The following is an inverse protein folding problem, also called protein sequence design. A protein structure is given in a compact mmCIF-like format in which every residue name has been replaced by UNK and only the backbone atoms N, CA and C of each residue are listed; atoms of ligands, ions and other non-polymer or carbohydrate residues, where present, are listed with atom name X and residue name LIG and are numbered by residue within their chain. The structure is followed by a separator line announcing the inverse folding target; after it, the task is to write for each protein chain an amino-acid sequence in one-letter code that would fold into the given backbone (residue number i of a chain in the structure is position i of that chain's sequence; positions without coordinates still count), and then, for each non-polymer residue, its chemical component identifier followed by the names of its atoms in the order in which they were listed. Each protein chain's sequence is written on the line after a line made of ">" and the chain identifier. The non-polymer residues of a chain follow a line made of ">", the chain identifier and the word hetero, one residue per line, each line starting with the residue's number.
data_IF_254640730286
#
_entry.id   IF_254640730286
#
_cell.length_a   1.000
_cell.length_b   1.000
_cell.length_c   1.000
_cell.angle_alpha   90.00
_cell.angle_beta   90.00
_cell.angle_gamma   90.00
#
_symmetry.space_group_name_H-M   'P 1'
#
loop_
_entity.id
_entity.type
_entity.pdbx_description
1 polymer ?
#
# COMPACT_ATOMS: atom_id res chain seq x y z
N UNK A 1 -46.97 -21.85 -8.24
CA UNK A 1 -45.76 -21.47 -8.94
C UNK A 1 -45.11 -20.30 -7.97
N UNK A 2 -44.24 -20.47 -6.86
CA UNK A 2 -43.17 -19.34 -6.50
C UNK A 2 -42.47 -18.77 -7.69
N UNK A 3 -42.31 -17.14 -7.03
CA UNK A 3 -40.93 -16.74 -7.80
C UNK A 3 -40.04 -16.98 -7.04
N UNK A 4 -38.82 -16.85 -8.30
CA UNK A 4 -37.35 -16.87 -7.76
C UNK A 4 -37.12 -15.55 -6.37
N UNK A 5 -36.30 -16.35 -5.30
CA UNK A 5 -36.34 -14.75 -4.77
C UNK A 5 -35.34 -14.08 -5.35
N UNK A 6 -35.35 -12.58 -5.46
CA UNK A 6 -34.46 -11.68 -5.81
C UNK A 6 -33.13 -11.73 -5.23
N UNK A 7 -31.90 -11.88 -5.89
CA UNK A 7 -30.77 -11.98 -5.02
C UNK A 7 -30.55 -10.28 -5.05
N UNK A 8 -30.30 -10.26 -3.70
CA UNK A 8 -29.98 -8.75 -3.17
C UNK A 8 -28.68 -8.43 -3.95
N UNK A 9 -28.41 -7.27 -4.75
CA UNK A 9 -27.26 -7.39 -5.59
C UNK A 9 -26.56 -6.73 -4.05
N UNK A 10 -24.92 -7.52 -3.69
CA UNK A 10 -24.72 -7.15 -2.75
C UNK A 10 -23.91 -5.90 -3.24
N UNK A 11 -23.75 -4.78 -2.13
CA UNK A 11 -23.17 -3.67 -2.94
C UNK A 11 -21.45 -3.50 -2.68
N UNK A 12 -21.44 -3.81 -4.10
CA UNK A 12 -19.99 -4.51 -4.53
C UNK A 12 -19.18 -3.06 -4.12
N UNK A 13 -17.39 -3.29 -3.90
CA UNK A 13 -16.33 -2.32 -3.64
C UNK A 13 -16.64 -1.72 -5.09
N UNK A 14 -16.55 -2.16 -6.25
CA UNK A 14 -16.90 -2.01 -7.66
C UNK A 14 -17.94 -0.69 -7.89
N UNK A 15 -18.87 -0.73 -6.97
CA UNK A 15 -19.93 0.63 -7.13
C UNK A 15 -19.20 1.85 -7.04
N UNK A 16 -17.82 1.85 -6.27
CA UNK A 16 -17.43 3.16 -5.56
C UNK A 16 -16.42 3.92 -6.25
N UNK A 17 -15.83 5.51 -6.80
CA UNK A 17 -15.32 5.59 -7.38
C UNK A 17 -13.85 5.19 -7.19
N UNK A 18 -13.08 5.18 -8.19
CA UNK A 18 -12.05 4.64 -8.23
C UNK A 18 -10.97 5.61 -7.22
N UNK A 19 -10.68 5.02 -6.05
CA UNK A 19 -10.14 6.00 -4.57
C UNK A 19 -8.79 6.00 -4.68
N UNK A 20 -8.35 5.12 -5.68
CA UNK A 20 -6.68 4.77 -5.21
C UNK A 20 -6.17 5.77 -6.57
N UNK A 21 -6.74 6.62 -7.69
CA UNK A 21 -6.30 6.89 -8.98
C UNK A 21 -6.34 8.21 -7.91
N UNK A 22 -5.47 8.80 -8.63
CA UNK A 22 -4.90 10.71 -7.64
C UNK A 22 -5.53 10.35 -6.33
N UNK A 23 -4.75 9.60 -5.23
CA UNK A 23 -5.44 9.70 -3.72
C UNK A 23 -5.08 10.75 -3.54
N UNK A 24 -4.71 11.59 -3.46
CA UNK A 24 -4.34 12.75 -3.21
C UNK A 24 -4.79 14.06 -3.55
N UNK A 25 -5.68 13.92 -5.08
CA UNK A 25 -6.58 14.93 -5.02
C UNK A 25 -5.81 16.15 -6.45
N UNK A 26 -4.28 15.93 -6.59
CA UNK A 26 -4.01 16.37 -7.41
C UNK A 26 -4.34 16.63 -8.55
N UNK A 27 -4.54 17.82 -9.11
CA UNK A 27 -4.82 18.15 -10.69
C UNK A 27 -3.51 18.70 -11.14
N UNK A 28 -2.59 18.41 -12.04
CA UNK A 28 -1.65 19.38 -12.45
C UNK A 28 -2.43 20.24 -12.97
N UNK A 29 -1.82 21.44 -12.30
CA UNK A 29 -1.98 22.97 -13.14
C UNK A 29 -1.54 22.71 -14.69
N UNK A 30 -2.92 23.29 -15.69
CA UNK A 30 -2.86 23.43 -16.35
C UNK A 30 -2.22 24.73 -16.78
N UNK A 31 -1.08 24.54 -17.62
CA UNK A 31 -0.43 26.07 -17.95
C UNK A 31 -1.41 27.31 -17.95
N UNK A 32 -1.59 28.36 -17.20
CA UNK A 32 -1.43 29.75 -17.48
C UNK A 32 -0.81 30.33 -16.31
N UNK A 33 -0.31 31.62 -16.83
CA UNK A 33 -0.21 32.96 -16.36
C UNK A 33 0.89 33.06 -14.85
N UNK A 34 2.05 33.87 -15.72
CA UNK A 34 3.08 34.07 -14.79
C UNK A 34 2.43 35.73 -13.96
N UNK A 35 2.58 35.52 -12.63
CA UNK A 35 3.40 36.74 -11.86
C UNK A 35 4.32 36.28 -11.29
N UNK A 36 5.02 37.05 -11.30
CA UNK A 36 6.19 37.52 -9.86
C UNK A 36 6.17 37.93 -8.86
N UNK A 37 5.60 37.07 -7.58
CA UNK A 37 5.40 38.13 -6.35
C UNK A 37 6.71 36.90 -5.98
N UNK A 38 7.55 38.14 -5.15
CA UNK A 38 8.91 37.74 -4.73
C UNK A 38 8.29 37.09 -3.66
N UNK A 39 7.50 36.31 -2.83
CA UNK A 39 7.66 35.48 -0.97
C UNK A 39 6.93 34.44 -1.47
N UNK A 40 7.45 33.60 -2.60
CA UNK A 40 6.73 31.86 -2.25
C UNK A 40 8.08 31.38 -1.56
N UNK A 41 7.19 30.46 -0.64
CA UNK A 41 8.33 29.89 0.23
C UNK A 41 8.93 28.89 -0.62
N UNK A 42 10.22 28.77 -0.43
CA UNK A 42 11.58 27.98 -0.79
C UNK A 42 10.24 26.21 -1.41
N UNK A 43 10.08 25.99 -2.35
CA UNK A 43 10.04 24.49 -2.35
C UNK A 43 10.56 23.57 -1.99
N UNK A 44 9.72 22.29 -1.58
CA UNK A 44 10.64 21.17 -0.73
C UNK A 44 11.47 20.79 -1.58
N UNK A 45 12.87 20.52 -1.37
CA UNK A 45 13.97 19.27 -2.38
C UNK A 45 13.29 17.92 -2.28
N UNK A 46 14.04 17.40 -3.16
CA UNK A 46 13.77 15.99 -2.89
C UNK A 46 13.69 15.30 -2.01
N UNK A 47 15.12 15.98 -1.25
CA UNK A 47 15.33 15.48 0.38
C UNK A 47 14.26 15.50 1.26
N UNK A 48 14.01 16.62 1.23
CA UNK A 48 12.82 17.10 2.64
C UNK A 48 12.08 16.09 1.80
N UNK A 49 11.21 15.55 0.71
CA UNK A 49 10.03 14.79 0.50
C UNK A 49 10.53 13.15 1.04
N UNK A 50 11.48 13.17 0.64
CA UNK A 50 12.25 11.39 1.01
C UNK A 50 12.14 11.33 2.27
N UNK A 51 12.24 12.64 3.48
CA UNK A 51 12.69 12.57 4.92
C UNK A 51 10.96 12.89 5.35
N UNK A 52 10.06 13.64 4.70
CA UNK A 52 8.39 13.00 4.87
C UNK A 52 7.94 11.55 4.25
N UNK A 53 8.35 11.28 3.23
CA UNK A 53 8.22 10.21 2.76
C UNK A 53 8.31 9.03 3.89
N UNK A 54 9.77 8.83 4.18
CA UNK A 54 10.20 8.18 5.31
C UNK A 54 9.13 8.25 6.54
N UNK A 55 9.04 9.29 6.88
CA UNK A 55 7.99 9.16 7.93
C UNK A 55 6.61 8.60 8.15
N UNK A 56 6.34 9.16 7.04
CA UNK A 56 5.28 8.20 6.62
C UNK A 56 4.77 7.19 6.54
N UNK A 57 5.61 6.06 6.02
CA UNK A 57 5.86 4.74 6.14
C UNK A 57 6.07 4.40 7.05
N UNK A 58 7.19 5.10 8.08
CA UNK A 58 7.10 4.31 9.62
C UNK A 58 6.15 4.75 10.51
N UNK A 59 4.93 5.76 10.11
CA UNK A 59 3.80 6.11 10.95
C UNK A 59 3.20 4.58 10.72
N UNK A 60 3.01 4.39 9.39
CA UNK A 60 1.99 3.71 8.97
C UNK A 60 2.41 1.66 9.24
N UNK A 61 3.98 1.50 8.84
CA UNK A 61 4.52 0.48 9.96
C UNK A 61 4.50 0.12 11.36
N UNK A 62 3.83 1.73 12.24
CA UNK A 62 3.83 1.58 13.77
C UNK A 62 2.60 1.35 13.65
N UNK A 63 0.90 1.28 13.08
CA UNK A 63 0.34 1.31 13.40
C UNK A 63 -0.09 -0.27 12.73
N UNK A 64 0.50 -0.80 12.00
CA UNK A 64 0.14 -2.03 11.50
C UNK A 64 0.91 -3.29 12.61
N UNK A 65 2.24 -2.94 13.06
CA UNK A 65 2.63 -3.60 14.20
C UNK A 65 1.91 -3.58 14.86
N UNK A 66 1.11 -2.35 15.91
CA UNK A 66 0.17 -2.84 17.02
C UNK A 66 -0.56 -4.06 17.06
N UNK A 67 -1.57 -4.04 16.14
CA UNK A 67 -2.15 -5.08 16.11
C UNK A 67 -2.20 -6.57 15.49
N UNK A 68 -0.96 -6.46 14.32
CA UNK A 68 -0.45 -7.69 13.80
C UNK A 68 -0.85 -8.64 14.68
N UNK A 69 0.08 -9.21 15.88
CA UNK A 69 -0.22 -10.38 16.55
C UNK A 69 -1.00 -10.76 17.18
N UNK A 70 -2.40 -9.59 17.82
CA UNK A 70 -3.56 -9.97 17.89
C UNK A 70 -4.29 -10.44 16.66
N UNK A 71 -4.60 -9.82 15.95
CA UNK A 71 -4.92 -10.26 14.51
C UNK A 71 -4.91 -11.70 14.12
N UNK A 72 -3.81 -12.10 14.21
CA UNK A 72 -3.31 -13.58 14.21
C UNK A 72 -3.97 -14.75 14.76
N UNK A 73 -3.85 -14.06 16.45
CA UNK A 73 -4.55 -14.74 17.45
C UNK A 73 -5.77 -14.96 17.40
N UNK A 74 -6.11 -13.93 17.08
CA UNK A 74 -8.14 -14.12 17.06
C UNK A 74 -8.87 -14.41 15.70
N UNK A 75 -7.85 -14.44 14.69
CA UNK A 75 -8.51 -15.22 13.58
C UNK A 75 -8.17 -16.37 13.22
N UNK A 76 -7.14 -16.71 13.82
CA UNK A 76 -6.38 -18.37 13.54
C UNK A 76 -6.01 -18.73 14.69
N UNK A 77 -6.47 -18.36 16.10
CA UNK A 77 -5.71 -19.29 17.32
C UNK A 77 -4.34 -19.68 17.57
N UNK A 78 -4.03 -19.38 16.42
CA UNK A 78 -2.25 -19.28 16.61
C UNK A 78 -1.31 -18.37 17.20
N UNK A 79 0.12 -18.41 17.17
CA UNK A 79 0.64 -17.36 17.77
C UNK A 79 1.57 -17.06 16.48
N UNK A 80 1.66 -15.60 16.07
CA UNK A 80 1.98 -15.09 15.15
C UNK A 80 3.37 -15.89 14.53
N UNK A 81 4.34 -15.73 14.88
CA UNK A 81 5.72 -16.10 14.45
C UNK A 81 5.33 -18.00 13.69
N UNK A 82 4.54 -18.60 14.56
CA UNK A 82 4.32 -19.77 13.97
C UNK A 82 3.41 -19.53 12.33
N UNK A 83 2.14 -18.81 12.70
CA UNK A 83 1.47 -18.72 11.59
C UNK A 83 1.96 -18.40 10.42
N UNK A 84 2.96 -16.82 10.41
CA UNK A 84 3.50 -16.39 9.76
C UNK A 84 5.23 -17.54 9.03
N UNK A 85 5.79 -18.15 10.00
CA UNK A 85 6.41 -19.01 9.71
C UNK A 85 6.17 -20.25 8.15
N UNK A 86 4.25 -20.69 8.40
CA UNK A 86 3.77 -21.43 8.19
C UNK A 86 3.46 -21.17 6.69
N UNK A 87 3.21 -19.78 6.23
CA UNK A 87 3.48 -19.17 5.12
C UNK A 87 4.00 -18.43 4.04
N UNK A 88 4.82 -18.39 4.80
CA UNK A 88 6.31 -17.43 4.51
C UNK A 88 6.26 -17.15 2.73
N UNK A 89 6.33 -18.68 2.50
CA UNK A 89 6.81 -19.26 1.19
C UNK A 89 5.14 -19.06 0.07
N UNK A 90 4.05 -18.58 0.36
CA UNK A 90 2.97 -18.62 -0.08
C UNK A 90 2.94 -16.88 -0.62
N UNK A 91 3.19 -16.67 -1.49
CA UNK A 91 2.91 -14.74 -2.45
C UNK A 91 1.78 -14.32 -3.43
N UNK A 92 0.42 -13.74 -3.66
CA UNK A 92 0.25 -13.42 -4.74
C UNK A 92 0.95 -12.67 -5.63
N UNK A 93 1.59 -12.96 -6.34
CA UNK A 93 2.06 -12.94 -7.60
C UNK A 93 1.19 -11.31 -8.08
N UNK A 94 -0.09 -11.39 -8.22
CA UNK A 94 -0.96 -10.36 -8.92
C UNK A 94 -0.61 -8.83 -7.59
N UNK A 95 0.00 -9.33 -6.59
CA UNK A 95 0.20 -7.96 -5.52
C UNK A 95 1.59 -7.19 -5.84
N UNK A 96 2.76 -7.98 -6.25
CA UNK A 96 3.66 -7.67 -6.87
C UNK A 96 4.61 -9.11 -7.09
N UNK A 97 5.38 -9.39 -8.52
CA UNK A 97 6.56 -10.33 -8.61
C UNK A 97 7.35 -10.57 -7.78
N UNK A 98 7.37 -11.67 -7.44
CA UNK A 98 8.15 -12.08 -5.85
C UNK A 98 9.80 -11.80 -6.16
N UNK A 99 10.23 -11.09 -7.16
CA UNK A 99 11.73 -10.28 -7.73
C UNK A 99 11.79 -8.85 -7.50
N UNK A 100 10.51 -8.21 -6.95
CA UNK A 100 9.91 -6.68 -7.40
C UNK A 100 10.59 -6.51 -4.93
N UNK A 101 10.29 -7.33 -4.47
CA UNK A 101 10.43 -6.93 -3.27
C UNK A 101 11.16 -8.39 -2.98
N UNK A 102 12.74 -7.91 -2.56
CA UNK A 102 13.23 -9.41 -2.38
C UNK A 102 13.81 -9.38 -1.13
N UNK A 103 12.35 -9.34 0.14
CA UNK A 103 13.10 -9.91 1.41
C UNK A 103 11.79 -10.31 1.44
N UNK A 104 12.07 -11.07 3.07
CA UNK A 104 11.13 -11.26 4.07
C UNK A 104 10.55 -10.50 5.22
N UNK A 105 9.85 -10.63 5.61
CA UNK A 105 9.00 -9.72 6.67
C UNK A 105 9.97 -9.55 7.85
N UNK A 106 10.14 -8.48 8.56
CA UNK A 106 10.78 -8.20 9.81
C UNK A 106 12.31 -8.52 9.43
N UNK A 107 12.53 -8.82 8.01
CA UNK A 107 14.15 -8.55 7.80
C UNK A 107 14.53 -7.49 6.77
N UNK A 108 15.53 -6.61 7.42
CA UNK A 108 16.23 -5.63 6.35
C UNK A 108 17.25 -6.19 5.96
N UNK A 109 17.49 -5.11 4.42
CA UNK A 109 17.94 -5.75 3.16
C UNK A 109 19.20 -4.62 3.77
N UNK A 110 20.44 -5.41 3.58
CA UNK A 110 22.01 -4.90 3.58
C UNK A 110 22.01 -4.06 2.68
N UNK A 111 22.35 -2.85 2.85
CA UNK A 111 22.97 -1.67 2.24
C UNK A 111 23.87 -1.81 0.76
N UNK A 112 24.54 -3.17 0.80
CA UNK A 112 25.22 -3.68 -0.81
C UNK A 112 24.37 -3.62 -1.48
N UNK A 113 22.63 -4.41 -1.29
CA UNK A 113 22.22 -4.50 -2.18
C UNK A 113 21.16 -3.48 -2.60
N UNK A 114 20.97 -2.17 -2.06
CA UNK A 114 20.28 -1.50 -2.56
C UNK A 114 21.17 -0.11 -3.56
N UNK A 115 22.69 -0.45 -3.15
CA UNK A 115 23.64 0.22 -4.19
C UNK A 115 22.68 0.23 -5.52
N UNK A 116 22.74 -0.51 -6.44
CA UNK A 116 22.28 -0.58 -7.97
C UNK A 116 20.23 -0.23 -8.19
N UNK A 117 19.87 0.21 -6.67
CA UNK A 117 18.65 0.81 -6.54
C UNK A 117 18.88 2.27 -7.60
N UNK A 118 17.82 2.39 -8.22
CA UNK A 118 17.58 3.77 -8.54
C UNK A 118 16.49 4.52 -8.45
N UNK A 119 16.56 5.76 -7.69
CA UNK A 119 15.43 6.66 -6.70
C UNK A 119 14.27 6.44 -8.44
N UNK A 120 14.49 7.51 -9.26
CA UNK A 120 13.24 7.47 -10.05
C UNK A 120 12.80 6.22 -10.34
N UNK A 121 13.12 4.83 -10.63
CA UNK A 121 12.59 3.67 -11.25
C UNK A 121 12.13 2.90 -9.85
N UNK A 122 12.45 3.20 -8.74
CA UNK A 122 11.92 2.61 -7.52
C UNK A 122 11.00 3.39 -7.16
N UNK A 123 10.65 4.81 -7.11
CA UNK A 123 9.50 5.75 -6.64
C UNK A 123 8.10 5.16 -7.87
N UNK A 124 8.68 5.47 -9.08
CA UNK A 124 7.64 4.57 -10.07
C UNK A 124 6.61 3.53 -9.63
N UNK A 125 7.37 2.41 -9.27
CA UNK A 125 7.60 0.94 -8.82
C UNK A 125 7.19 0.94 -7.36
N UNK A 126 7.24 1.55 -6.64
CA UNK A 126 6.46 1.78 -5.11
C UNK A 126 5.05 2.51 -5.37
N UNK A 127 5.46 3.41 -6.23
CA UNK A 127 4.06 4.04 -5.84
C UNK A 127 3.02 2.80 -6.67
N UNK A 128 3.24 2.35 -7.37
CA UNK A 128 2.52 1.06 -8.76
C UNK A 128 2.29 0.01 -7.25
N UNK A 129 2.99 -0.79 -6.53
CA UNK A 129 3.00 -1.55 -5.59
C UNK A 129 1.94 -1.30 -4.36
N UNK A 130 2.18 0.12 -4.30
CA UNK A 130 1.37 0.96 -3.46
C UNK A 130 -0.18 1.19 -3.19
N UNK A 131 -0.67 1.42 -4.67
CA UNK A 131 -1.87 1.76 -5.37
C UNK A 131 -2.12 0.12 -5.18
N UNK A 132 -1.61 -1.53 -5.99
CA UNK A 132 -2.33 -2.95 -6.05
C UNK A 132 -2.38 -3.01 -3.86
N UNK A 133 -1.68 -2.46 -3.64
CA UNK A 133 -1.80 -2.59 -1.85
C UNK A 133 -2.99 -2.00 -1.09
N UNK A 134 -3.01 -0.95 -1.51
CA UNK A 134 -4.41 -0.02 -1.56
C UNK A 134 -5.63 -0.38 -1.79
N UNK A 135 -5.44 -0.85 -3.32
CA UNK A 135 -7.15 -1.49 -3.36
C UNK A 135 -7.05 -2.87 -2.94
N UNK A 136 -6.33 -4.12 -2.61
CA UNK A 136 -6.07 -5.06 -1.74
C UNK A 136 -6.85 -5.03 -0.38
N UNK A 137 -5.85 -3.49 -0.23
CA UNK A 137 -6.75 -3.27 1.83
C UNK A 137 -8.14 -2.93 1.62
N UNK A 138 -8.77 -2.18 0.87
CA UNK A 138 -10.04 -1.62 0.58
C UNK A 138 -10.55 -3.27 0.88
N UNK A 139 -10.57 -4.15 0.05
CA UNK A 139 -11.46 -5.38 0.33
C UNK A 139 -11.47 -5.90 1.67
N UNK A 140 -10.14 -5.93 1.84
CA UNK A 140 -9.82 -6.59 3.32
C UNK A 140 -10.61 -5.47 4.64
N UNK A 141 -10.73 -4.31 4.48
CA UNK A 141 -11.67 -3.56 4.94
C UNK A 141 -12.57 -3.86 4.88
N UNK A 142 -13.50 -3.56 3.98
CA UNK A 142 -14.55 -3.66 3.54
C UNK A 142 -15.19 -5.61 3.86
N UNK A 143 -14.62 -6.57 3.90
CA UNK A 143 -14.81 -7.68 4.39
C UNK A 143 -14.81 -7.94 6.29
N UNK A 144 -14.19 -6.84 6.46
CA UNK A 144 -13.88 -6.71 7.95
C UNK A 144 -14.81 -6.10 8.53
N UNK A 145 -15.40 -5.20 8.10
CA UNK A 145 -16.56 -4.26 7.89
C UNK A 145 -18.04 -4.64 7.80
N UNK A 146 -18.04 -6.17 7.05
CA UNK A 146 -19.41 -6.65 7.18
C UNK A 146 -20.46 -6.66 8.26
N UNK A 147 -21.42 -6.29 7.94
CA UNK A 147 -22.61 -6.57 9.69
C UNK A 147 -22.45 -7.41 10.21
N UNK A 148 -22.93 -8.33 9.21
CA UNK A 148 -23.17 -10.20 9.27
C UNK A 148 -21.33 -11.08 9.90
N UNK A 149 -20.51 -10.34 9.63
CA UNK A 149 -19.44 -11.37 9.52
C UNK A 149 -17.95 -10.88 9.29
N UNK A 150 -18.35 -9.50 9.58
CA UNK A 150 -17.01 -8.69 9.96
C UNK A 150 -16.47 -9.07 11.00
N UNK A 151 -15.30 -7.95 11.54
CA UNK A 151 -14.05 -9.20 12.83
C UNK A 151 -13.98 -7.68 13.63
N UNK A 152 -13.28 -7.90 14.74
CA UNK A 152 -13.36 -6.85 15.69
C UNK A 152 -11.76 -5.69 15.57
N UNK A 153 -11.61 -6.22 13.70
CA UNK A 153 -10.31 -5.13 13.28
C UNK A 153 -11.11 -4.46 12.00
N UNK A 154 -12.29 -4.05 12.01
CA UNK A 154 -12.59 -3.40 10.89
C UNK A 154 -12.11 -2.20 11.51
N UNK A 155 -12.22 -1.42 12.28
CA UNK A 155 -11.41 -0.21 12.40
C UNK A 155 -9.85 0.23 12.13
N UNK A 156 -9.23 -1.14 12.56
CA UNK A 156 -7.96 -1.29 11.90
C UNK A 156 -7.42 -1.22 10.97
N UNK A 157 -8.13 -1.77 10.16
CA UNK A 157 -7.87 -1.96 8.48
C UNK A 157 -8.58 -0.86 7.87
N UNK A 158 -9.14 -0.02 8.43
CA UNK A 158 -9.80 1.25 8.37
C UNK A 158 -8.61 2.31 8.50
N UNK A 159 -8.39 2.08 9.53
CA UNK A 159 -6.87 3.00 9.96
C UNK A 159 -5.41 2.87 8.65
N UNK A 160 -5.71 1.28 8.15
CA UNK A 160 -4.39 1.48 7.33
C UNK A 160 -5.10 1.87 6.17
N UNK A 161 -5.99 1.82 5.61
CA UNK A 161 -6.16 2.21 4.47
C UNK A 161 -5.53 3.85 4.05
N UNK A 162 -6.29 4.57 5.29
CA UNK A 162 -5.90 5.86 5.47
C UNK A 162 -4.28 6.18 5.62
N UNK A 163 -3.42 5.46 6.25
CA UNK A 163 -2.09 5.23 6.19
C UNK A 163 -1.24 5.01 5.25
N UNK A 164 -2.43 3.88 3.81
CA UNK A 164 -1.44 3.66 2.84
C UNK A 164 -1.85 5.07 2.01
N UNK A 165 -3.07 5.34 2.37
CA UNK A 165 -3.04 6.98 1.53
C UNK A 165 -2.20 7.82 1.78
N UNK A 166 -1.65 8.21 3.25
CA UNK A 166 -0.75 8.81 3.35
C UNK A 166 0.65 8.45 2.56
N UNK A 167 1.04 7.62 2.64
CA UNK A 167 2.32 6.91 1.84
C UNK A 167 2.51 7.37 0.28
N UNK A 168 0.92 6.66 -0.15
CA UNK A 168 0.89 7.29 -1.84
C UNK A 168 1.28 8.43 -1.90
N UNK A 169 0.32 9.37 -0.91
CA UNK A 169 0.48 10.88 -1.42
C UNK A 169 2.06 11.28 -1.25
N UNK A 170 2.69 11.17 -0.49
CA UNK A 170 4.44 11.30 -0.50
C UNK A 170 5.14 10.71 -1.50
N UNK A 171 5.05 9.59 -1.86
CA UNK A 171 5.63 9.00 -3.22
C UNK A 171 4.81 9.76 -4.37
N UNK A 172 4.03 9.78 -4.21
CA UNK A 172 3.69 10.71 -5.63
C UNK A 172 3.91 12.31 -6.02
N UNK A 173 3.81 12.72 -4.56
CA UNK A 173 4.61 14.22 -4.43
C UNK A 173 6.14 14.03 -4.78
N UNK A 174 7.11 13.00 -4.26
CA UNK A 174 8.05 12.91 -4.43
C UNK A 174 8.32 12.49 -6.03
N UNK A 175 7.68 11.61 -6.69
CA UNK A 175 7.48 11.96 -8.20
C UNK A 175 7.72 13.16 -8.76
N UNK A 176 6.55 13.87 -8.64
CA UNK A 176 6.09 15.68 -9.14
C UNK A 176 7.38 16.20 -9.17
N UNK A 177 8.31 16.27 -7.61
CA UNK A 177 9.35 17.10 -7.75
C UNK A 177 10.25 16.66 -8.94
N UNK A 178 10.37 14.90 -8.90
CA UNK A 178 11.18 14.49 -9.85
C UNK A 178 10.68 14.21 -11.22
N UNK A 179 9.55 14.67 -11.75
CA UNK A 179 9.07 14.76 -12.11
C UNK A 179 9.03 13.09 -13.54
N UNK A 180 8.82 12.42 -12.42
CA UNK A 180 8.26 10.96 -13.13
C UNK A 180 7.25 10.57 -13.08
N UNK A 181 6.84 10.00 -14.23
CA UNK A 181 5.74 9.71 -14.97
C UNK A 181 5.31 8.31 -13.87
N UNK A 182 4.29 8.28 -13.54
CA UNK A 182 3.62 6.89 -12.72
C UNK A 182 3.33 5.50 -13.93
N UNK A 183 3.61 4.34 -13.79
CA UNK A 183 2.84 3.94 -13.90
C UNK A 183 1.37 3.74 -14.50
N UNK A 184 0.64 3.27 -15.57
CA UNK A 184 -0.66 3.12 -15.63
C UNK A 184 -1.77 2.55 -14.50
N UNK A 185 -2.47 3.46 -14.45
CA UNK A 185 -3.16 3.84 -12.99
C UNK A 185 -3.95 2.20 -12.56
N UNK A 186 -3.71 1.52 -11.22
CA UNK A 186 -4.09 0.33 -10.94
C UNK A 186 -5.74 0.72 -10.51
N UNK A 187 -6.96 -0.60 -11.33
CA UNK A 187 -8.34 -0.26 -10.65
C UNK A 187 -8.65 -1.80 -9.82
N UNK A 188 -9.45 -2.07 -9.64
CA UNK A 188 -10.29 -2.44 -8.59
C UNK A 188 -9.72 -4.33 -9.27
N UNK A 189 -10.02 -4.07 -10.55
CA UNK A 189 -9.77 -5.75 -11.29
C UNK A 189 -8.54 -6.09 -11.50
N UNK A 190 -7.36 -5.67 -10.74
CA UNK A 190 -5.87 -6.03 -10.43
C UNK A 190 -6.64 -7.75 -9.41
N UNK A 191 -7.54 -7.44 -8.51
CA UNK A 191 -7.85 -8.51 -8.07
C UNK A 191 -8.92 -8.91 -8.44
N UNK A 192 -8.62 -10.75 -9.10
CA UNK A 192 -9.68 -11.07 -10.08
C UNK A 192 -10.96 -11.58 -8.80
N UNK A 193 -12.20 -11.55 -9.24
CA UNK A 193 -13.62 -11.55 -8.69
C UNK A 193 -13.58 -13.07 -8.24
N UNK A 194 -12.68 -13.81 -8.13
CA UNK A 194 -13.10 -15.28 -7.34
C UNK A 194 -12.01 -15.19 -6.14
N UNK A 195 -11.18 -13.98 -6.36
CA UNK A 195 -10.18 -13.81 -5.00
C UNK A 195 -11.19 -12.67 -4.12
N UNK A 196 -11.59 -11.66 -4.89
CA UNK A 196 -12.40 -10.58 -4.28
C UNK A 196 -14.02 -11.37 -3.42
N UNK A 197 -13.98 -11.65 -4.29
CA UNK A 197 -15.52 -12.61 -3.64
C UNK A 197 -15.95 -13.91 -2.96
N UNK A 198 -14.99 -14.35 -2.25
CA UNK A 198 -14.63 -15.53 -1.34
C UNK A 198 -15.43 -15.44 -0.50
N UNK A 199 -16.33 -16.42 -0.09
CA UNK A 199 -17.40 -16.42 1.17
C UNK A 199 -16.63 -16.57 2.29
N UNK A 200 -17.40 -15.86 3.66
CA UNK A 200 -17.00 -15.83 4.85
C UNK A 200 -16.17 -17.43 5.75
N UNK A 201 -14.89 -17.79 4.83
CA UNK A 201 -14.33 -18.89 5.32
C UNK A 201 -13.36 -18.61 5.89
N UNK A 202 -12.33 -19.68 6.37
CA UNK A 202 -10.80 -19.99 6.22
C UNK A 202 -9.94 -19.56 5.13
N UNK A 203 -10.64 -19.94 4.16
CA UNK A 203 -9.75 -19.45 2.77
C UNK A 203 -9.68 -17.73 2.15
N UNK A 204 -10.81 -16.94 3.00
CA UNK A 204 -11.11 -15.48 2.82
C UNK A 204 -10.20 -14.76 4.10
N UNK A 205 -10.04 -15.54 5.34
CA UNK A 205 -9.11 -15.21 6.26
C UNK A 205 -7.54 -15.56 5.74
N UNK A 206 -7.73 -16.10 5.46
CA UNK A 206 -5.70 -16.84 4.53
C UNK A 206 -5.74 -15.56 3.80
N UNK A 207 -7.16 -15.57 2.47
CA UNK A 207 -6.33 -13.99 1.61
C UNK A 207 -5.80 -13.00 2.36
N UNK A 208 -6.68 -12.36 3.21
CA UNK A 208 -6.73 -11.14 4.28
C UNK A 208 -5.47 -11.27 4.63
N UNK A 209 -4.82 -12.02 5.32
CA UNK A 209 -3.78 -12.26 5.92
C UNK A 209 -2.16 -12.57 5.18
N UNK A 210 -2.66 -13.18 3.92
CA UNK A 210 -1.48 -12.40 2.92
C UNK A 210 -1.51 -11.20 2.38
N UNK A 211 -2.78 -10.69 2.31
CA UNK A 211 -2.93 -9.23 2.14
C UNK A 211 -2.04 -8.26 2.93
N UNK A 212 -2.39 -8.67 4.13
CA UNK A 212 -1.86 -7.47 5.47
C UNK A 212 -0.91 -8.13 5.55
N UNK A 213 0.38 -8.85 5.24
CA UNK A 213 1.31 -9.63 5.63
C UNK A 213 1.84 -9.31 4.19
N UNK A 214 1.75 -9.24 3.19
CA UNK A 214 2.40 -8.39 2.23
C UNK A 214 2.56 -6.64 1.97
N UNK A 215 1.76 -6.40 2.67
CA UNK A 215 1.51 -4.73 2.88
C UNK A 215 2.50 -4.14 3.73
N UNK A 216 2.75 -5.25 4.76
CA UNK A 216 3.88 -4.80 5.73
C UNK A 216 5.51 -5.17 5.32
N UNK A 217 5.14 -6.37 4.75
CA UNK A 217 6.70 -6.40 3.66
C UNK A 217 6.90 -5.37 2.57
N UNK A 218 5.97 -4.89 2.11
CA UNK A 218 6.29 -3.40 0.84
C UNK A 218 6.27 -2.08 1.91
N UNK A 219 5.82 -2.03 3.05
CA UNK A 219 6.21 -0.99 3.80
C UNK A 219 7.72 -1.29 4.16
N UNK A 220 8.17 -2.64 4.72
CA UNK A 220 9.72 -2.19 5.18
C UNK A 220 10.40 -2.18 3.98
N UNK A 221 10.00 -2.64 2.59
CA UNK A 221 10.71 -2.41 1.57
C UNK A 221 11.03 -1.20 1.38
N UNK A 222 9.87 0.14 1.11
CA UNK A 222 9.78 1.40 1.14
C UNK A 222 10.71 2.12 2.20
N UNK A 223 10.75 1.95 3.60
CA UNK A 223 11.79 2.11 4.74
C UNK A 223 13.16 1.66 4.27
N UNK A 224 13.21 0.73 3.71
CA UNK A 224 14.62 0.27 3.84
C UNK A 224 15.39 1.17 2.48
N UNK A 225 14.60 1.05 1.29
CA UNK A 225 15.19 2.39 0.32
C UNK A 225 15.48 3.60 0.65
N UNK A 226 14.28 4.06 1.00
CA UNK A 226 14.42 5.45 1.21
C UNK A 226 14.79 5.77 2.42
N UNK A 227 15.57 5.35 3.91
CA UNK A 227 16.23 5.19 4.67
C UNK A 227 18.10 5.27 3.70
N UNK A 228 18.00 4.19 3.14
CA UNK A 228 19.38 3.67 2.33
C UNK A 228 19.73 5.63 1.21
N UNK A 229 18.62 6.15 0.71
CA UNK A 229 19.08 7.38 0.29
C UNK A 229 19.09 8.78 1.08
N UNK A 230 18.19 8.83 2.25
CA UNK A 230 18.30 9.63 3.10
C UNK A 230 19.79 9.65 3.64
N UNK A 231 20.09 8.49 3.85
CA UNK A 231 21.85 8.15 4.25
C UNK A 231 22.75 8.28 3.59
N UNK A 232 22.54 8.16 1.85
CA UNK A 232 23.40 8.05 1.12
C UNK A 232 23.31 9.27 0.05
N UNK A 233 23.05 10.58 1.13
CA UNK A 233 22.36 12.05 -0.71
C UNK A 233 22.96 12.01 -1.20
N UNK A 234 24.32 11.84 -1.68
CA UNK A 234 24.98 11.98 -3.09
C UNK A 234 24.70 11.06 -4.30
N UNK A 235 23.28 9.89 -3.71
CA UNK A 235 22.77 8.78 -4.60
C UNK A 235 21.50 9.22 -5.71
N UNK A 236 21.39 10.50 -4.28
CA UNK A 236 19.89 11.04 -5.36
C UNK A 236 20.46 12.23 -6.60
N UNK A 237 19.85 11.56 -7.17
CA UNK A 237 20.30 12.12 -8.76
C UNK A 237 19.67 13.64 -9.11
N UNK A 238 20.43 14.67 -9.40
CA UNK A 238 19.40 16.27 -9.61
C UNK A 238 18.52 16.12 -10.52
N UNK A 239 17.47 16.87 -9.87
CA UNK A 239 15.73 17.26 -10.75
C UNK A 239 16.46 18.22 -11.23
#
# INVERSE_FOLDING_TARGET
>A
MAAPPHSHKRRSVDDLPPKWVNPCGFIPSSDEAGQSSSDVPDLPTTRQFLDILLTQAKIARGSVESFKKNYVKEIFDVDFDLHHKSWKTYRYEWLYPSSAVPKELGVSIHPDKLRDVQLDSFLKDAYRYMQIMSVAMEQVAFDHSHPEHGSIFAEQFKKMEYSLRAVLCEIQMTMIERRVEPHDDVTRDVMEDDIRDMEPDSRRDLRDWFIFRDCMIVLEYIIDVVQYFCDNPNRIPPS
#
